data_IF_404451139188
#
_entry.id   IF_404451139188
#
_cell.length_a   1.000
_cell.length_b   1.000
_cell.length_c   1.000
_cell.angle_alpha   90.00
_cell.angle_beta   90.00
_cell.angle_gamma   90.00
#
_symmetry.space_group_name_H-M   'P 1'
#
loop_
_entity.id
_entity.type
_entity.pdbx_description
1 polymer ?
#
# COMPACT_ATOMS: atom_id res chain seq x y z
N UNK A 1 67.02 -0.07 33.61
CA UNK A 1 65.93 -1.12 32.34
C UNK A 1 64.52 -0.48 32.25
N UNK A 2 63.96 -0.27 33.93
CA UNK A 2 62.97 -0.11 33.67
C UNK A 2 62.04 0.67 33.32
N UNK A 3 62.62 2.12 33.08
CA UNK A 3 61.72 3.13 31.97
C UNK A 3 61.63 2.55 30.50
N UNK A 4 62.65 1.91 29.94
CA UNK A 4 62.29 1.57 28.54
C UNK A 4 61.17 0.28 28.39
N UNK A 5 61.42 -0.56 29.55
CA UNK A 5 59.97 -1.47 29.55
C UNK A 5 58.68 -0.74 29.57
N UNK A 6 58.73 0.45 30.36
CA UNK A 6 57.40 1.22 30.67
C UNK A 6 56.28 1.51 29.21
N UNK A 7 57.81 2.24 28.55
CA UNK A 7 57.67 3.22 27.54
C UNK A 7 57.18 2.26 26.27
N UNK A 8 58.01 1.32 26.34
CA UNK A 8 57.09 -0.42 25.24
C UNK A 8 55.93 -0.65 25.72
N UNK A 9 55.86 -0.69 26.95
CA UNK A 9 54.04 -1.09 26.97
C UNK A 9 53.39 -0.55 27.01
N UNK A 10 53.38 0.53 27.28
CA UNK A 10 52.62 2.26 26.66
C UNK A 10 52.30 1.83 25.07
N UNK A 11 53.37 2.19 24.05
CA UNK A 11 53.16 1.85 23.01
C UNK A 11 52.39 1.13 22.25
N UNK A 12 52.44 -0.45 23.21
CA UNK A 12 51.82 -1.93 22.40
C UNK A 12 50.05 -1.69 23.10
N UNK A 13 50.22 -0.72 23.96
CA UNK A 13 48.52 -0.82 24.59
C UNK A 13 47.70 0.51 23.64
N UNK A 14 48.97 1.87 23.39
CA UNK A 14 48.08 3.00 22.63
C UNK A 14 48.20 2.40 21.39
N UNK A 15 48.83 1.08 20.27
CA UNK A 15 47.98 0.47 19.22
C UNK A 15 47.06 -0.28 19.36
N UNK A 16 46.95 -1.09 20.40
CA UNK A 16 46.29 -2.18 20.62
C UNK A 16 44.95 -1.47 21.01
N UNK A 17 44.54 -0.43 21.28
CA UNK A 17 43.56 0.46 21.58
C UNK A 17 43.03 1.23 20.32
N UNK A 18 44.14 1.57 19.21
CA UNK A 18 43.89 2.29 18.08
C UNK A 18 43.27 1.29 17.17
N UNK A 19 43.92 -0.10 17.25
CA UNK A 19 43.02 -1.17 16.20
C UNK A 19 41.62 -1.32 16.79
N UNK A 20 41.40 -1.46 18.11
CA UNK A 20 39.83 -1.60 18.59
C UNK A 20 39.26 -0.61 17.78
N UNK A 21 39.40 1.13 17.72
CA UNK A 21 38.40 1.43 17.47
C UNK A 21 38.29 2.34 15.82
N UNK A 22 39.31 1.47 14.91
CA UNK A 22 39.39 1.33 13.46
C UNK A 22 37.49 0.18 13.56
N UNK A 23 37.00 -0.58 14.15
CA UNK A 23 36.12 -1.08 14.11
C UNK A 23 35.17 -1.13 14.44
N UNK A 24 34.41 0.03 14.44
CA UNK A 24 33.16 0.24 14.79
C UNK A 24 32.20 1.79 13.80
N UNK A 25 32.72 1.55 12.37
CA UNK A 25 31.69 2.75 11.60
C UNK A 25 30.45 1.86 11.78
N UNK A 26 29.41 2.47 12.49
CA UNK A 26 28.37 2.03 11.79
C UNK A 26 27.94 2.27 10.81
N UNK A 27 27.35 1.03 9.79
CA UNK A 27 27.31 0.87 8.63
C UNK A 27 25.96 1.98 8.72
N UNK A 28 26.04 3.02 7.52
CA UNK A 28 24.61 3.74 7.83
C UNK A 28 24.00 3.07 6.37
N UNK A 29 22.83 2.36 6.71
CA UNK A 29 21.74 1.91 6.58
C UNK A 29 21.27 2.67 5.72
N UNK A 30 21.18 2.56 4.11
CA UNK A 30 19.55 3.33 3.71
C UNK A 30 18.51 2.68 4.07
N UNK A 31 17.60 3.41 4.62
CA UNK A 31 16.30 3.40 5.05
C UNK A 31 15.12 3.98 4.20
N UNK A 32 14.74 2.55 3.76
CA UNK A 32 13.32 2.65 3.40
C UNK A 32 12.14 2.54 4.03
N UNK A 33 11.15 3.65 4.31
CA UNK A 33 10.01 3.21 5.03
C UNK A 33 8.91 3.17 4.13
N UNK A 34 8.12 1.89 4.49
CA UNK A 34 7.08 1.30 3.35
C UNK A 34 5.75 1.27 3.92
N UNK A 35 4.93 1.87 3.55
CA UNK A 35 3.48 2.08 4.15
C UNK A 35 2.64 1.40 3.62
N UNK A 36 1.32 0.70 4.07
CA UNK A 36 0.04 0.46 3.81
C UNK A 36 -0.63 0.72 4.83
N UNK A 37 -2.20 0.28 4.64
CA UNK A 37 -3.15 0.78 5.25
C UNK A 37 -3.67 -0.27 5.57
N UNK A 38 -3.57 -1.72 5.32
CA UNK A 38 -4.12 -2.64 5.80
C UNK A 38 -2.99 -3.31 6.93
N UNK A 39 -3.28 -3.99 7.66
CA UNK A 39 -2.78 -4.64 9.15
C UNK A 39 -1.60 -6.28 8.35
N UNK A 40 -0.44 -5.78 8.92
CA UNK A 40 0.67 -6.65 8.43
C UNK A 40 0.81 -8.06 8.94
N UNK A 41 -0.53 -8.73 8.09
CA UNK A 41 -0.81 -10.11 8.44
C UNK A 41 -0.31 -11.06 7.05
N UNK A 42 0.99 -11.28 6.67
CA UNK A 42 1.53 -11.65 5.51
C UNK A 42 0.75 -12.75 4.61
N UNK A 43 0.57 -13.57 5.35
CA UNK A 43 -0.63 -15.09 5.31
C UNK A 43 -2.06 -14.89 4.62
N UNK A 44 -2.56 -13.31 5.13
CA UNK A 44 -3.93 -13.05 4.73
C UNK A 44 -4.16 -12.24 4.00
N UNK A 45 -3.37 -10.68 4.03
CA UNK A 45 -3.67 -9.90 3.32
C UNK A 45 -2.28 -9.58 2.18
N UNK A 46 -3.29 -9.41 0.70
CA UNK A 46 -2.24 -8.85 0.13
C UNK A 46 -1.48 -8.20 -0.01
N UNK A 47 -1.91 -6.85 0.37
CA UNK A 47 -1.04 -5.47 0.37
C UNK A 47 -0.03 -6.26 1.37
N UNK A 48 -0.08 -6.69 2.91
CA UNK A 48 1.47 -7.40 4.02
C UNK A 48 2.13 -8.36 3.59
N UNK A 49 1.08 -9.35 2.44
CA UNK A 49 2.36 -9.85 1.65
C UNK A 49 3.32 -9.46 1.04
N UNK A 50 2.50 -8.32 -0.14
CA UNK A 50 3.62 -7.60 -1.20
C UNK A 50 4.59 -6.69 -0.02
N UNK A 51 4.27 -6.59 0.85
CA UNK A 51 5.09 -5.77 1.89
C UNK A 51 6.85 -6.24 2.72
N UNK A 52 5.76 -7.92 2.92
CA UNK A 52 6.89 -8.75 3.81
C UNK A 52 7.60 -9.32 2.26
N UNK A 53 7.60 -9.51 1.54
CA UNK A 53 8.46 -9.90 0.31
C UNK A 53 9.18 -8.98 -0.43
N UNK A 54 8.54 -7.51 -0.24
CA UNK A 54 9.45 -6.68 -0.97
C UNK A 54 10.65 -6.74 -0.17
N UNK A 55 10.23 -6.17 1.84
CA UNK A 55 11.30 -6.23 2.57
C UNK A 55 12.32 -7.32 2.95
N UNK A 56 12.01 -8.69 2.19
CA UNK A 56 12.96 -10.00 1.91
C UNK A 56 13.86 -9.29 0.74
N UNK A 57 13.29 -9.57 -0.14
CA UNK A 57 14.20 -9.18 -1.26
C UNK A 57 15.08 -7.86 -1.77
N UNK A 58 14.77 -6.96 -0.79
CA UNK A 58 15.47 -5.64 -0.78
C UNK A 58 16.50 -5.93 -0.01
N UNK A 59 16.13 -6.42 0.95
CA UNK A 59 17.76 -6.56 2.36
C UNK A 59 18.39 -7.64 2.20
N UNK A 60 18.00 -8.95 1.21
CA UNK A 60 18.67 -10.09 0.94
C UNK A 60 19.74 -9.06 -0.23
N UNK A 61 19.01 -8.76 -1.92
CA UNK A 61 19.66 -8.32 -2.81
C UNK A 61 20.44 -7.32 -2.52
N UNK A 62 20.54 -6.56 -1.65
CA UNK A 62 21.24 -5.75 -1.00
C UNK A 62 22.03 -6.02 0.13
N UNK A 63 22.65 -7.28 0.54
CA UNK A 63 23.14 -7.52 1.46
C UNK A 63 23.41 -6.90 2.98
N UNK A 64 22.14 -6.41 2.78
CA UNK A 64 21.72 -5.93 4.33
C UNK A 64 22.10 -4.63 4.61
N UNK A 65 22.52 -4.14 3.38
CA UNK A 65 23.01 -2.46 2.69
C UNK A 65 21.92 -1.49 3.16
N UNK A 66 20.53 -2.13 2.71
CA UNK A 66 19.23 -1.39 2.56
C UNK A 66 18.42 -2.32 3.40
N UNK A 67 17.67 -1.38 4.58
CA UNK A 67 16.45 -1.46 5.80
C UNK A 67 15.41 -1.60 5.02
N UNK A 68 14.44 -2.05 5.56
CA UNK A 68 12.85 -1.92 4.98
C UNK A 68 12.11 -1.93 6.47
N UNK A 69 11.46 -0.77 6.56
CA UNK A 69 10.76 -0.47 7.92
C UNK A 69 9.50 -0.26 7.26
N UNK A 70 8.63 -1.65 7.66
CA UNK A 70 7.30 -1.87 7.06
C UNK A 70 6.23 -0.84 8.07
N UNK A 71 5.31 -0.07 7.74
CA UNK A 71 4.49 0.95 8.62
C UNK A 71 3.11 0.49 8.22
N UNK A 72 2.37 -0.82 8.23
CA UNK A 72 1.12 -1.13 8.21
C UNK A 72 -0.34 -0.07 8.69
N UNK A 73 -0.90 -0.86 9.05
CA UNK A 73 -2.55 -0.49 9.71
C UNK A 73 -3.08 1.05 9.35
N UNK A 74 -2.14 2.16 8.55
CA UNK A 74 -2.39 3.34 8.27
C UNK A 74 -2.01 4.08 9.56
N UNK A 75 -1.08 3.59 9.66
CA UNK A 75 -0.50 4.22 11.56
C UNK A 75 0.36 6.05 11.28
N UNK A 76 0.26 5.83 9.58
CA UNK A 76 1.29 7.40 8.98
C UNK A 76 0.07 8.24 8.73
N UNK A 77 -1.12 7.90 8.89
CA UNK A 77 -1.93 8.44 8.49
C UNK A 77 -2.92 7.67 7.60
N UNK A 78 -3.68 8.51 6.50
CA UNK A 78 -4.85 8.28 5.49
C UNK A 78 -3.88 8.05 4.39
N UNK A 79 -4.89 7.28 3.39
CA UNK A 79 -3.43 7.23 1.64
C UNK A 79 -3.38 8.47 1.18
N UNK A 80 -4.14 9.23 0.95
CA UNK A 80 -3.60 10.99 0.72
C UNK A 80 -2.64 11.44 1.15
N UNK A 81 -2.50 11.36 2.47
CA UNK A 81 -1.34 11.97 3.36
C UNK A 81 -0.17 11.23 3.65
N UNK A 82 -0.42 9.74 2.94
CA UNK A 82 1.10 8.80 3.10
C UNK A 82 1.33 9.26 1.91
N UNK A 83 0.90 9.46 0.72
CA UNK A 83 1.17 9.72 -0.72
C UNK A 83 2.06 11.04 -0.72
N UNK A 84 1.10 11.92 -0.49
CA UNK A 84 1.74 13.04 -0.23
C UNK A 84 3.25 13.45 0.83
N UNK A 85 3.32 12.44 1.92
CA UNK A 85 4.82 11.81 2.41
C UNK A 85 5.50 11.16 1.71
N UNK A 86 4.76 10.27 0.73
CA UNK A 86 5.94 10.17 -0.43
C UNK A 86 6.55 10.90 -1.59
N UNK A 87 5.58 12.17 -1.78
CA UNK A 87 6.11 13.12 -2.81
C UNK A 87 6.91 13.73 -2.18
N UNK A 88 7.11 14.20 -0.94
CA UNK A 88 7.77 14.78 -0.25
C UNK A 88 8.93 13.84 0.49
N UNK A 89 9.15 12.84 0.41
CA UNK A 89 10.27 12.19 0.52
C UNK A 89 10.04 11.62 2.46
N UNK A 90 9.59 11.71 3.31
CA UNK A 90 9.26 11.65 4.36
C UNK A 90 9.41 10.26 4.81
N UNK A 91 8.15 9.65 3.53
CA UNK A 91 8.33 7.82 3.57
C UNK A 91 8.80 8.05 2.32
N UNK A 92 9.67 6.86 2.38
CA UNK A 92 10.09 6.15 0.84
C UNK A 92 9.11 5.63 -0.32
N UNK A 93 8.30 4.84 0.61
CA UNK A 93 7.48 4.05 -0.57
C UNK A 93 5.72 3.91 0.29
N UNK A 94 4.69 3.32 -0.57
CA UNK A 94 3.95 3.43 -0.35
C UNK A 94 3.05 2.16 -1.14
N UNK A 95 2.38 1.35 -0.73
CA UNK A 95 1.13 0.45 -1.12
C UNK A 95 0.38 1.21 -1.75
N UNK A 96 0.27 2.16 -2.92
CA UNK A 96 -1.33 2.58 -3.44
C UNK A 96 -2.37 1.59 -3.96
N UNK A 97 -3.69 1.95 -3.68
CA UNK A 97 -4.65 1.31 -4.20
C UNK A 97 -5.00 2.83 -5.81
N UNK A 98 -5.91 2.56 -6.26
CA UNK A 98 -6.07 2.89 -7.68
C UNK A 98 -7.33 3.84 -7.49
N UNK A 99 -7.64 4.06 -6.53
CA UNK A 99 -8.89 5.15 -6.02
C UNK A 99 -7.72 5.91 -5.27
N UNK A 100 -6.96 6.06 -4.44
CA UNK A 100 -5.73 6.83 -3.80
C UNK A 100 -5.27 7.40 -4.78
N UNK A 101 -4.14 6.61 -5.75
CA UNK A 101 -3.97 7.17 -6.95
C UNK A 101 -4.25 8.00 -7.79
N UNK A 102 -5.50 7.78 -8.16
CA UNK A 102 -6.54 8.64 -8.58
C UNK A 102 -6.57 10.45 -8.38
N UNK A 103 -6.41 10.27 -6.55
CA UNK A 103 -6.35 11.69 -6.48
C UNK A 103 -4.61 12.84 -6.80
N UNK A 104 -4.11 11.72 -7.28
CA UNK A 104 -2.59 12.41 -7.99
C UNK A 104 -2.75 12.59 -9.52
N UNK A 105 -3.16 11.22 -10.06
CA UNK A 105 -3.43 10.64 -11.24
C UNK A 105 -4.75 10.07 -11.45
N UNK A 106 -5.43 11.03 -11.79
CA UNK A 106 -6.83 10.70 -12.15
C UNK A 106 -7.07 9.67 -13.49
N UNK A 107 -6.60 9.41 -14.57
CA UNK A 107 -6.28 8.53 -15.39
C UNK A 107 -5.83 6.90 -15.03
N UNK A 108 -6.07 7.09 -13.92
CA UNK A 108 -5.57 5.90 -13.11
C UNK A 108 -7.07 4.83 -13.25
N UNK A 109 -8.38 5.82 -12.87
CA UNK A 109 -9.45 5.56 -13.33
C UNK A 109 -10.06 4.44 -14.37
N UNK A 110 -9.67 4.70 -15.48
CA UNK A 110 -9.80 3.88 -16.84
C UNK A 110 -9.37 2.46 -16.40
N UNK A 111 -8.63 2.04 -15.06
CA UNK A 111 -8.17 0.37 -14.46
C UNK A 111 -9.49 -0.01 -13.42
N UNK A 112 -10.48 0.54 -13.22
CA UNK A 112 -11.86 0.36 -12.43
C UNK A 112 -12.80 0.04 -13.45
N UNK A 113 -12.91 -0.10 -14.68
CA UNK A 113 -13.71 -0.25 -15.58
C UNK A 113 -14.76 -1.49 -15.45
N UNK A 114 -15.70 -1.27 -14.85
CA UNK A 114 -16.41 -2.69 -15.05
C UNK A 114 -16.51 -3.38 -16.30
N UNK A 115 -16.14 -5.21 -16.05
CA UNK A 115 -16.06 -6.31 -17.11
C UNK A 115 -15.00 -5.98 -17.88
N UNK A 116 -14.03 -5.24 -17.29
CA UNK A 116 -12.44 -4.76 -18.52
C UNK A 116 -11.80 -5.70 -18.50
N UNK A 117 -11.85 -6.39 -17.25
CA UNK A 117 -10.84 -7.63 -17.93
C UNK A 117 -11.41 -9.06 -16.69
N UNK A 118 -11.78 -9.99 -17.82
CA UNK A 118 -11.97 -11.44 -17.55
C UNK A 118 -11.49 -12.10 -16.64
N UNK A 119 -10.07 -11.95 -16.54
CA UNK A 119 -9.46 -13.07 -15.74
C UNK A 119 -8.52 -11.87 -14.66
N UNK A 120 -7.69 -12.45 -13.89
CA UNK A 120 -6.67 -11.86 -12.71
C UNK A 120 -5.46 -12.18 -14.38
N UNK A 121 -5.43 -13.14 -14.40
CA UNK A 121 -4.44 -13.53 -16.01
C UNK A 121 -4.31 -12.17 -16.74
N UNK A 122 -5.47 -11.96 -17.35
CA UNK A 122 -5.52 -11.04 -18.89
C UNK A 122 -5.06 -9.56 -17.62
N UNK A 123 -5.79 -9.22 -16.59
CA UNK A 123 -5.14 -8.18 -15.79
C UNK A 123 -3.47 -8.35 -16.06
N UNK A 124 -2.80 -9.02 -15.27
CA UNK A 124 -1.76 -9.28 -15.02
C UNK A 124 -0.47 -8.77 -16.68
N UNK A 125 -1.24 -9.68 -17.39
CA UNK A 125 -0.75 -9.56 -19.32
C UNK A 125 -0.77 -7.96 -19.34
N UNK A 126 -1.91 -7.05 -19.08
CA UNK A 126 -1.97 -5.40 -19.59
C UNK A 126 -0.62 -4.79 -18.42
N UNK A 127 -0.79 -5.18 -17.23
CA UNK A 127 -0.17 -4.37 -16.21
C UNK A 127 1.39 -4.60 -16.47
N UNK A 128 1.47 -6.01 -17.12
CA UNK A 128 3.41 -6.16 -17.34
C UNK A 128 3.99 -5.73 -18.89
N UNK A 129 2.60 -5.52 -19.33
CA UNK A 129 2.85 -5.54 -21.12
C UNK A 129 2.88 -4.04 -20.87
N UNK A 130 2.90 -3.64 -22.05
CA UNK A 130 3.10 -2.17 -22.73
C UNK A 130 2.51 -0.80 -22.28
N UNK A 131 1.13 -1.51 -21.58
CA UNK A 131 0.12 -0.31 -21.37
C UNK A 131 0.53 -0.03 -19.89
N UNK A 132 1.20 -1.27 -19.32
CA UNK A 132 1.36 -0.38 -17.76
C UNK A 132 2.67 -0.03 -17.54
N UNK A 133 3.70 -0.24 -18.42
CA UNK A 133 4.81 0.22 -18.39
C UNK A 133 4.09 1.93 -19.54
N UNK A 134 3.67 2.07 -20.05
CA UNK A 134 3.73 3.79 -20.60
C UNK A 134 2.92 3.97 -18.97
N UNK A 135 1.33 3.71 -18.50
CA UNK A 135 0.84 4.25 -17.53
C UNK A 135 1.99 4.78 -16.42
N UNK A 136 2.85 3.55 -15.90
CA UNK A 136 3.58 4.05 -15.22
C UNK A 136 4.67 5.32 -15.42
N UNK A 137 5.10 5.07 -16.63
CA UNK A 137 6.13 7.13 -16.94
C UNK A 137 5.06 7.59 -17.13
N UNK A 138 3.70 8.17 -17.16
CA UNK A 138 3.10 8.79 -17.10
C UNK A 138 2.59 9.06 -16.08
N UNK A 139 2.62 8.32 -15.12
CA UNK A 139 2.34 9.01 -13.68
C UNK A 139 3.77 9.33 -13.44
N UNK A 140 4.73 8.40 -13.29
CA UNK A 140 6.21 9.72 -12.71
C UNK A 140 6.20 10.78 -13.37
N UNK A 141 5.69 10.85 -14.67
CA UNK A 141 6.29 12.61 -15.38
C UNK A 141 5.18 13.48 -14.71
N UNK A 142 3.97 12.83 -14.60
CA UNK A 142 2.61 14.01 -13.82
C UNK A 142 2.40 14.34 -12.53
N UNK A 143 3.42 12.80 -11.77
CA UNK A 143 3.17 13.07 -9.96
C UNK A 143 4.40 13.05 -9.72
N UNK A 144 5.54 12.78 -9.99
CA UNK A 144 6.88 12.15 -9.25
C UNK A 144 7.00 11.18 -8.72
N UNK A 145 6.15 10.57 -8.56
CA UNK A 145 5.71 9.38 -8.23
C UNK A 145 6.55 8.04 -9.15
N UNK A 146 7.08 7.52 -8.50
CA UNK A 146 7.77 5.90 -9.39
C UNK A 146 7.31 4.73 -8.87
N UNK A 147 6.59 4.37 -9.88
CA UNK A 147 5.73 2.95 -9.73
C UNK A 147 6.47 1.85 -9.72
N UNK A 148 6.80 1.17 -8.76
CA UNK A 148 7.32 -0.11 -8.72
C UNK A 148 7.39 -1.44 -9.07
N UNK A 149 5.67 -1.57 -9.08
CA UNK A 149 5.20 -2.43 -9.85
C UNK A 149 3.78 -2.26 -9.72
N UNK A 150 2.72 -2.83 -10.47
CA UNK A 150 1.29 -3.09 -10.09
C UNK A 150 0.75 -4.30 -9.23
N UNK A 151 0.36 -4.61 -8.54
CA UNK A 151 -0.04 -5.74 -7.56
C UNK A 151 -1.36 -5.63 -7.21
N UNK A 152 -1.91 -6.84 -7.55
CA UNK A 152 -3.21 -7.23 -7.09
C UNK A 152 -3.30 -7.41 -6.04
N UNK A 153 -4.62 -6.63 -5.36
CA UNK A 153 -5.20 -6.82 -4.25
C UNK A 153 -6.47 -7.19 -3.62
N UNK A 154 -6.47 -8.66 -3.85
CA UNK A 154 -7.46 -9.15 -3.02
C UNK A 154 -8.72 -9.63 -3.88
N UNK A 155 -8.66 -9.09 -5.17
CA UNK A 155 -10.04 -9.54 -6.60
C UNK A 155 -10.47 -8.84 -7.04
N UNK A 156 -11.14 -9.07 -7.79
CA UNK A 156 -12.54 -8.09 -8.09
C UNK A 156 -13.59 -7.70 -7.23
N UNK A 157 -14.19 -6.18 -7.42
CA UNK A 157 -15.58 -5.93 -6.92
C UNK A 157 -16.15 -6.46 -6.55
N UNK A 158 -16.68 -6.94 -5.31
CA UNK A 158 -18.31 -7.30 -5.46
C UNK A 158 -19.15 -6.29 -4.32
N UNK A 159 -20.18 -5.98 -4.79
CA UNK A 159 -21.55 -5.21 -3.68
C UNK A 159 -21.78 -6.08 -2.53
N UNK A 160 -21.27 -5.85 -1.23
CA UNK A 160 -22.13 -6.26 0.11
C UNK A 160 -23.49 -5.20 0.38
N UNK A 161 -24.38 -5.58 0.96
CA UNK A 161 -25.24 -4.85 1.93
C UNK A 161 -25.82 -5.38 3.15
N UNK A 162 -26.26 -4.10 3.99
CA UNK A 162 -27.02 -5.42 5.13
C UNK A 162 -28.67 -5.57 4.82
N UNK A 163 -29.22 -4.56 4.08
CA UNK A 163 -30.40 -4.42 3.77
C UNK A 163 -31.36 -5.55 3.50
N UNK A 164 -30.75 -6.01 1.66
CA UNK A 164 -30.86 -7.36 1.09
C UNK A 164 -29.87 -7.74 0.22
N UNK A 165 -30.86 -9.03 -0.33
CA UNK A 165 -29.48 -10.03 -1.48
C UNK A 165 -29.54 -8.71 -2.75
N UNK A 166 -28.55 -9.17 -3.40
CA UNK A 166 -28.52 -8.04 -4.81
C UNK A 166 -29.15 -9.17 -5.71
N UNK A 167 -29.52 -9.66 -6.67
CA UNK A 167 -29.90 -10.89 -7.61
C UNK A 167 -29.86 -9.96 -9.02
N UNK A 168 -30.32 -8.68 -9.26
CA UNK A 168 -29.96 -7.92 -9.98
C UNK A 168 -29.94 -6.19 -10.06
N UNK A 169 -29.22 -6.00 -10.92
CA UNK A 169 -29.13 -4.23 -10.88
C UNK A 169 -30.63 -3.47 -10.29
N UNK A 170 -31.28 -4.35 -10.66
CA UNK A 170 -32.54 -3.18 -9.68
C UNK A 170 -32.71 -3.57 -8.37
N UNK A 171 -32.30 -4.28 -7.59
CA UNK A 171 -31.98 -4.59 -6.31
C UNK A 171 -31.64 -3.42 -5.60
N UNK A 172 -30.20 -2.73 -6.04
CA UNK A 172 -29.51 -1.70 -6.05
C UNK A 172 -30.00 -0.50 -5.77
N UNK A 173 -31.61 -0.10 -6.45
CA UNK A 173 -32.00 1.07 -6.32
C UNK A 173 -32.18 1.97 -4.55
N UNK A 174 -31.96 2.75 -4.36
CA UNK A 174 -31.90 3.23 -3.35
C UNK A 174 -31.50 3.09 -1.89
N UNK A 175 -30.41 1.92 -2.87
CA UNK A 175 -29.03 1.44 -1.51
C UNK A 175 -28.06 3.12 -1.12
N UNK A 176 -27.68 2.94 0.21
CA UNK A 176 -26.54 3.94 0.36
C UNK A 176 -24.98 3.26 0.29
N UNK A 177 -24.08 3.24 -1.07
CA UNK A 177 -23.83 2.62 -1.40
C UNK A 177 -22.28 3.36 -0.87
N UNK A 178 -21.38 2.93 -0.08
CA UNK A 178 -19.76 3.20 -0.01
C UNK A 178 -18.45 3.32 -1.06
N UNK A 179 -18.44 4.43 -1.43
CA UNK A 179 -17.23 4.34 -2.68
C UNK A 179 -16.10 4.54 -2.19
N UNK A 180 -14.90 4.96 -2.73
CA UNK A 180 -13.67 5.53 -2.51
C UNK A 180 -13.95 6.75 -3.27
N UNK A 181 -12.67 7.55 -2.80
CA UNK A 181 -12.98 9.24 -3.90
C UNK A 181 -12.87 9.02 -4.92
N UNK A 182 -13.52 8.11 -5.84
CA UNK A 182 -13.04 8.25 -7.25
C UNK A 182 -14.24 8.04 -7.90
N UNK A 183 -14.04 9.46 -9.54
CA UNK A 183 -15.45 9.50 -9.74
C UNK A 183 -16.28 8.35 -10.28
N UNK A 184 -15.34 7.02 -10.86
CA UNK A 184 -16.17 6.41 -11.88
C UNK A 184 -16.78 5.06 -10.95
N UNK A 185 -16.47 5.13 -9.76
CA UNK A 185 -16.97 4.36 -8.34
C UNK A 185 -18.15 4.72 -8.53
N UNK A 186 -18.58 6.31 -7.95
CA UNK A 186 -20.04 6.90 -7.83
C UNK A 186 -20.24 7.21 -8.98
N UNK A 187 -20.47 6.64 -10.20
CA UNK A 187 -20.46 6.52 -11.50
C UNK A 187 -21.07 5.25 -11.75
N UNK A 188 -20.23 4.24 -11.24
CA UNK A 188 -21.10 2.70 -11.24
C UNK A 188 -22.37 2.35 -10.46
N UNK A 189 -21.89 3.26 -9.44
CA UNK A 189 -22.90 3.29 -8.68
C UNK A 189 -24.91 4.12 -8.45
N UNK A 190 -24.61 4.76 -9.14
CA UNK A 190 -25.29 6.02 -9.88
C UNK A 190 -25.81 5.37 -10.64
N UNK A 191 -25.47 4.67 -11.94
CA UNK A 191 -25.81 3.96 -13.00
C UNK A 191 -26.76 2.75 -12.27
N UNK A 192 -26.84 2.17 -11.51
CA UNK A 192 -27.35 1.48 -10.95
C UNK A 192 -28.43 1.43 -9.98
N UNK A 193 -29.22 2.99 -9.48
CA UNK A 193 -29.99 3.44 -9.03
C UNK A 193 -29.66 3.31 -7.83
N UNK A 194 -28.27 3.32 -7.23
CA UNK A 194 -27.81 3.31 -5.43
C UNK A 194 -27.36 4.75 -5.32
N UNK A 195 -27.25 4.99 -4.02
CA UNK A 195 -26.46 6.19 -4.14
C UNK A 195 -25.01 6.32 -3.34
N UNK A 196 -24.13 7.01 -4.46
CA UNK A 196 -22.92 6.93 -3.88
C UNK A 196 -22.17 7.65 -2.42
N UNK A 197 -21.86 6.97 -1.80
CA UNK A 197 -21.45 7.85 -0.74
C UNK A 197 -19.63 7.60 -0.57
N UNK A 198 -18.68 8.47 -0.98
CA UNK A 198 -17.31 8.81 -0.83
C UNK A 198 -16.97 8.70 0.44
N UNK A 199 -16.58 7.42 1.49
CA UNK A 199 -16.08 7.33 2.89
C UNK A 199 -14.53 6.35 2.64
N UNK A 200 -13.38 7.40 3.38
CA UNK A 200 -12.10 6.92 3.49
C UNK A 200 -12.04 5.41 4.10
N UNK A 201 -11.36 4.50 3.69
CA UNK A 201 -11.50 3.35 4.21
C UNK A 201 -11.40 3.03 5.63
N UNK A 202 -10.38 3.82 6.46
CA UNK A 202 -10.60 4.34 8.17
C UNK A 202 -12.39 3.68 8.57
N UNK A 203 -12.60 4.49 7.84
CA UNK A 203 -14.00 5.07 8.52
C UNK A 203 -15.34 3.72 7.84
N UNK A 204 -15.00 3.04 7.15
CA UNK A 204 -16.19 2.13 6.75
C UNK A 204 -16.58 1.24 7.37
N UNK A 205 -15.91 0.47 8.17
CA UNK A 205 -16.16 -0.13 9.45
C UNK A 205 -17.80 0.39 9.94
N UNK A 206 -17.18 0.83 11.10
CA UNK A 206 -17.98 2.24 11.66
C UNK A 206 -19.66 2.90 10.80
N UNK A 207 -19.00 3.51 9.75
CA UNK A 207 -19.80 3.58 8.93
C UNK A 207 -21.34 3.00 8.38
N UNK A 208 -20.53 1.23 8.37
CA UNK A 208 -22.07 0.23 7.69
C UNK A 208 -22.83 -0.26 9.34
N UNK A 209 -21.44 -0.22 10.69
CA UNK A 209 -22.17 -0.28 11.70
C UNK A 209 -23.43 0.41 12.31
N UNK A 210 -23.16 1.80 11.87
CA UNK A 210 -24.06 2.87 12.68
C UNK A 210 -24.79 3.00 11.18
N UNK A 211 -25.03 2.40 10.22
CA UNK A 211 -26.34 2.47 9.52
C UNK A 211 -26.27 4.29 8.44
N UNK A 212 -24.55 4.91 8.53
CA UNK A 212 -24.75 5.82 7.61
C UNK A 212 -24.57 5.79 6.31
N UNK A 213 -24.40 4.22 5.95
CA UNK A 213 -24.18 3.58 4.73
C UNK A 213 -25.01 2.32 4.53
N UNK A 214 -25.19 1.64 3.69
CA UNK A 214 -26.32 0.42 4.03
C UNK A 214 -24.88 -0.91 3.12
N UNK A 215 -24.72 -0.27 2.67
CA UNK A 215 -23.46 -1.61 2.18
C UNK A 215 -22.07 -0.65 1.16
N UNK A 216 -21.19 -1.03 0.60
CA UNK A 216 -19.88 -1.17 0.37
C UNK A 216 -19.78 -1.78 -1.41
N UNK A 217 -18.23 -1.75 -1.88
CA UNK A 217 -17.91 -2.04 -2.79
C UNK A 217 -16.43 -2.23 -2.78
N UNK A 218 -16.01 -3.55 -2.81
CA UNK A 218 -14.43 -4.02 -2.68
C UNK A 218 -14.30 -5.93 -2.77
N UNK A 219 -13.30 -6.09 -3.57
CA UNK A 219 -13.05 -7.50 -3.43
C UNK A 219 -12.91 -8.53 -1.92
N UNK A 220 -13.75 -9.48 -2.41
CA UNK A 220 -14.09 -10.76 -1.35
C UNK A 220 -13.46 -10.81 -0.51
N UNK A 221 -12.01 -10.55 -0.34
CA UNK A 221 -11.00 -11.07 0.14
C UNK A 221 -10.62 -10.16 1.38
N UNK A 222 -10.41 -8.44 0.88
CA UNK A 222 -10.93 -7.08 1.61
C UNK A 222 -12.18 -7.24 2.59
N UNK A 223 -13.04 -7.50 1.86
CA UNK A 223 -14.11 -7.76 2.77
C UNK A 223 -14.23 -8.24 3.65
N UNK A 224 -14.00 -9.87 3.88
CA UNK A 224 -13.56 -10.70 4.57
C UNK A 224 -12.69 -9.91 5.72
N UNK A 225 -11.37 -9.49 5.29
CA UNK A 225 -10.72 -9.31 6.20
C UNK A 225 -11.35 -8.11 6.96
N UNK A 226 -11.65 -6.77 6.69
CA UNK A 226 -12.41 -5.79 7.29
C UNK A 226 -13.56 -6.48 8.03
N UNK A 227 -13.78 -7.50 8.19
CA UNK A 227 -15.13 -7.92 8.56
C UNK A 227 -16.07 -7.47 8.42
N UNK A 228 -16.45 -7.37 7.08
CA UNK A 228 -17.60 -6.61 6.67
C UNK A 228 -19.08 -7.57 6.98
N UNK A 229 -18.79 -8.45 6.43
CA UNK A 229 -19.61 -9.84 7.47
C UNK A 229 -20.61 -9.49 8.85
N UNK A 230 -20.25 -9.28 9.65
CA UNK A 230 -19.94 -8.62 10.75
C UNK A 230 -20.76 -7.67 10.90
N UNK A 231 -21.53 -6.22 9.92
CA UNK A 231 -22.09 -4.92 10.35
C UNK A 231 -22.86 -5.45 8.77
#
# INVERSE_FOLDING_TARGET
MAKKTIIKCLILSLILFTVLVSGVFAEVKTVIKLAHLNAQQPFDIPSAAIAAVFMAEVEANSNGEIEVRLFPSGILGKEREIMIQVQNNIVQSYIASAGGMATFYPLIDVTNLPFAFSSYMVGYEVYDGDFGKEMAEDIRKKTRLKVLGFGESGGFFAFTNSERPIHSPNDMRGLKIRTMTVPLHQEIVKSLGASPTPISWAEVYTSLQTGVIDGQMNPISIINKAKFYEV
#
